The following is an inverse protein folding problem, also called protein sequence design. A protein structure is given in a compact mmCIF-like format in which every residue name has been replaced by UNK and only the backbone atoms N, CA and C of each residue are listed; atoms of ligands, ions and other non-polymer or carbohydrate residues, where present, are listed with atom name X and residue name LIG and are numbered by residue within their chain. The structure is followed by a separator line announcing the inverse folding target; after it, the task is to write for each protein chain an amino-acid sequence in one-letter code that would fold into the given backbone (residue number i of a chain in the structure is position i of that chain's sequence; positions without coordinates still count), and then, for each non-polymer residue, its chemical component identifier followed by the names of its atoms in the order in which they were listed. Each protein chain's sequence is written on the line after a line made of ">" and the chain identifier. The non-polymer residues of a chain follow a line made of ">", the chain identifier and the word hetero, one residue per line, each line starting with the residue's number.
data_IF_452726230583
#
_entry.id   IF_452726230583
#
_cell.length_a   1.000
_cell.length_b   1.000
_cell.length_c   1.000
_cell.angle_alpha   90.00
_cell.angle_beta   90.00
_cell.angle_gamma   90.00
#
_symmetry.space_group_name_H-M   'P 1'
#
loop_
_entity.id
_entity.type
_entity.pdbx_description
1 polymer ?
#
# COMPACT_ATOMS: atom_id res chain seq x y z
N UNK A 1 -0.28 -2.41 -18.29
CA UNK A 1 -1.84 -3.22 -18.60
C UNK A 1 -1.34 -4.39 -18.94
N UNK A 2 -1.13 -5.57 -18.73
CA UNK A 2 -0.47 -7.06 -19.43
C UNK A 2 -0.86 -7.55 -17.77
N UNK A 3 -0.28 -7.20 -16.67
CA UNK A 3 -0.18 -7.73 -15.21
C UNK A 3 -1.28 -7.60 -14.94
N UNK A 4 -1.68 -6.62 -14.84
CA UNK A 4 -3.31 -6.20 -14.49
C UNK A 4 -4.56 -6.77 -14.91
N UNK A 5 -3.80 -7.08 -16.13
CA UNK A 5 -5.26 -8.05 -16.89
C UNK A 5 -5.44 -9.37 -16.67
N UNK A 6 -3.76 -9.75 -16.56
CA UNK A 6 -3.90 -11.40 -16.29
C UNK A 6 -4.10 -11.55 -14.85
N UNK A 7 -3.79 -10.23 -13.53
CA UNK A 7 -4.48 -10.04 -12.46
C UNK A 7 -6.10 -10.71 -12.40
N UNK A 8 -6.48 -9.78 -13.04
CA UNK A 8 -8.30 -9.53 -13.20
C UNK A 8 -8.61 -11.02 -13.59
N UNK A 9 -8.22 -11.67 -14.61
CA UNK A 9 -8.28 -13.12 -15.25
C UNK A 9 -8.52 -13.89 -14.21
N UNK A 10 -7.29 -14.17 -13.19
CA UNK A 10 -7.43 -14.62 -12.62
C UNK A 10 -8.13 -14.89 -11.14
N UNK A 11 -8.77 -13.50 -10.72
CA UNK A 11 -9.50 -13.49 -9.48
C UNK A 11 -10.85 -13.57 -10.24
N UNK A 12 -11.33 -13.58 -10.92
CA UNK A 12 -12.68 -13.94 -11.76
C UNK A 12 -12.30 -15.52 -11.39
N UNK A 13 -11.63 -16.02 -11.78
CA UNK A 13 -11.57 -17.50 -12.28
C UNK A 13 -11.53 -17.94 -10.68
N UNK A 14 -11.05 -17.49 -9.35
CA UNK A 14 -11.08 -17.74 -8.77
C UNK A 14 -12.58 -17.44 -7.51
N UNK A 15 -13.43 -16.19 -8.08
CA UNK A 15 -14.02 -16.22 -7.79
C UNK A 15 -14.04 -15.28 -7.00
N UNK A 16 -12.87 -14.63 -6.76
CA UNK A 16 -12.37 -13.17 -6.02
C UNK A 16 -12.52 -11.56 -6.72
N UNK A 17 -12.10 -10.39 -6.37
CA UNK A 17 -12.57 -9.61 -6.52
C UNK A 17 -10.66 -8.66 -6.47
N UNK A 18 -10.57 -8.50 -7.48
CA UNK A 18 -9.20 -7.58 -7.44
C UNK A 18 -9.46 -6.29 -7.22
N UNK A 19 -8.45 -5.82 -6.32
CA UNK A 19 -8.59 -4.46 -5.74
C UNK A 19 -7.16 -4.02 -6.03
N UNK A 20 -6.97 -2.56 -6.68
CA UNK A 20 -5.67 -1.86 -7.25
C UNK A 20 -6.09 -0.90 -7.36
N UNK A 21 -5.38 0.07 -6.85
CA UNK A 21 -5.86 1.85 -7.00
C UNK A 21 -5.33 2.69 -8.45
N UNK A 22 -5.53 3.75 -8.82
CA UNK A 22 -5.52 4.38 -9.70
C UNK A 22 -3.68 4.55 -9.98
N UNK A 23 -3.48 4.15 -11.13
CA UNK A 23 -1.99 3.94 -11.34
C UNK A 23 -1.32 5.36 -10.63
N UNK A 24 -1.47 6.50 -10.70
CA UNK A 24 -1.10 7.53 -10.04
C UNK A 24 -0.68 7.15 -8.98
N UNK A 25 -1.37 6.13 -7.48
CA UNK A 25 -1.05 6.13 -6.95
C UNK A 25 -0.11 4.35 -6.33
N UNK A 26 -0.23 4.00 -7.39
CA UNK A 26 0.95 2.99 -7.66
C UNK A 26 2.74 3.03 -7.73
N UNK A 27 2.90 3.91 -7.84
CA UNK A 27 4.22 4.60 -7.38
C UNK A 27 4.66 5.17 -6.26
N UNK A 28 5.69 5.35 -6.14
CA UNK A 28 6.19 6.14 -4.56
C UNK A 28 5.36 7.41 -4.38
N UNK A 29 4.72 7.47 -3.55
CA UNK A 29 4.15 8.14 -3.56
C UNK A 29 3.95 9.17 -2.03
N UNK A 30 4.40 10.36 -1.43
CA UNK A 30 4.09 10.71 -0.44
C UNK A 30 1.96 10.15 0.57
N UNK A 31 1.46 10.16 -0.34
CA UNK A 31 -0.19 10.08 0.11
C UNK A 31 0.03 9.12 0.44
N UNK A 32 0.76 8.34 0.34
CA UNK A 32 0.36 6.69 1.01
C UNK A 32 1.45 6.91 2.36
N UNK A 33 2.33 7.30 2.31
CA UNK A 33 2.86 7.10 3.48
C UNK A 33 2.51 8.71 4.43
N UNK A 34 1.72 9.08 4.20
CA UNK A 34 0.50 9.70 5.05
C UNK A 34 -0.51 9.21 5.69
N UNK A 35 -1.11 8.73 4.55
CA UNK A 35 -1.90 7.75 5.21
C UNK A 35 -1.97 6.30 5.84
N UNK A 36 -0.85 5.71 5.77
CA UNK A 36 -0.50 4.86 6.99
C UNK A 36 0.32 5.22 8.02
N UNK A 37 0.92 6.64 8.21
CA UNK A 37 1.07 7.24 9.48
C UNK A 37 -0.16 7.68 10.06
N UNK A 38 -1.19 7.94 9.79
CA UNK A 38 -2.31 8.27 9.97
C UNK A 38 -3.45 7.15 10.57
N UNK A 39 -3.22 6.30 10.15
CA UNK A 39 -4.03 4.85 10.31
C UNK A 39 -3.06 4.41 11.69
N UNK A 40 -1.80 4.55 12.14
CA UNK A 40 -1.12 3.94 12.79
C UNK A 40 -0.99 4.74 13.95
N UNK A 41 -0.98 6.30 13.66
CA UNK A 41 -1.14 7.10 14.65
C UNK A 41 -2.53 7.26 15.35
N UNK A 42 -3.82 6.94 14.80
CA UNK A 42 -5.05 6.53 15.07
C UNK A 42 -5.48 5.42 16.20
N UNK A 43 -3.92 4.54 15.95
CA UNK A 43 -4.00 3.07 16.92
C UNK A 43 -3.03 3.48 18.24
N UNK A 44 -2.50 4.59 17.99
CA UNK A 44 -1.91 5.28 19.31
C UNK A 44 -0.38 5.11 18.50
N UNK A 45 0.39 4.26 17.79
CA UNK A 45 1.39 3.93 17.60
C UNK A 45 2.50 5.48 17.33
N UNK A 46 3.29 5.40 17.82
CA UNK A 46 4.38 6.86 17.79
C UNK A 46 5.56 6.24 18.24
N UNK A 47 6.32 7.13 17.37
CA UNK A 47 8.00 6.97 17.52
C UNK A 47 8.29 7.72 18.12
N UNK A 48 9.44 7.77 19.25
CA UNK A 48 10.33 8.93 20.05
C UNK A 48 10.91 9.54 18.58
N UNK A 49 11.36 10.87 19.28
CA UNK A 49 12.46 11.49 17.99
C UNK A 49 13.66 10.94 18.03
N UNK A 50 14.38 9.96 18.27
CA UNK A 50 15.54 8.92 18.08
C UNK A 50 15.61 8.08 17.55
N UNK A 51 14.46 7.90 16.84
CA UNK A 51 14.15 7.00 15.74
C UNK A 51 15.23 6.70 14.32
N UNK A 52 15.37 5.61 14.12
CA UNK A 52 16.26 5.23 13.32
C UNK A 52 16.17 4.48 11.99
N UNK A 53 15.96 5.43 10.47
CA UNK A 53 15.72 4.69 9.27
C UNK A 53 16.55 2.98 9.65
N UNK A 54 15.97 2.13 8.78
CA UNK A 54 15.59 0.56 8.46
C UNK A 54 15.98 0.42 7.20
N UNK A 55 17.41 0.43 6.85
CA UNK A 55 17.38 0.34 5.43
C UNK A 55 16.95 -0.95 4.52
N UNK A 56 17.20 -1.90 5.51
CA UNK A 56 16.50 -3.03 5.20
C UNK A 56 15.52 -3.51 6.49
N UNK A 57 14.11 -3.49 5.89
CA UNK A 57 12.86 -3.18 6.90
C UNK A 57 12.66 -4.64 6.80
#
# INVERSE_FOLDING_TARGET
>A
KYLRGRLVELTDQAGMELVAPPLHLCTDNAAMIAWAGLERFRLGERDDLDFKPRPRW
#
